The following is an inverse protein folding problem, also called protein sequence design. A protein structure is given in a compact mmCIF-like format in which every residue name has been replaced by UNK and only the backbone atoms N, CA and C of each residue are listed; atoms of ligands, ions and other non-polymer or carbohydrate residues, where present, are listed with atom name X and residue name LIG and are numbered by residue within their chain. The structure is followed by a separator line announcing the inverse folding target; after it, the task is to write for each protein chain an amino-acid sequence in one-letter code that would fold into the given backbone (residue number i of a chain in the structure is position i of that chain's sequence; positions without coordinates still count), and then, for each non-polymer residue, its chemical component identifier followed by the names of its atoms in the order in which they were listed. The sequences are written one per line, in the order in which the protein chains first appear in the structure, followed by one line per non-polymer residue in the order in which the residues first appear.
data_IF_079700156618
#
_entry.id   IF_079700156618
#
_cell.length_a   1.000
_cell.length_b   1.000
_cell.length_c   1.000
_cell.angle_alpha   90.00
_cell.angle_beta   90.00
_cell.angle_gamma   90.00
#
_symmetry.space_group_name_H-M   'P 1'
#
loop_
_entity.id
_entity.type
_entity.pdbx_description
1 polymer ?
#
# COMPACT_ATOMS: atom_id res chain seq x y z
N UNK A 1 12.24 -14.90 -2.38
CA UNK A 1 11.04 -14.59 -2.73
C UNK A 1 11.46 -12.91 -2.77
N UNK A 2 11.71 -11.87 -3.68
CA UNK A 2 11.92 -10.63 -3.68
C UNK A 2 10.21 -10.10 -3.45
N UNK A 3 10.14 -9.41 -2.24
CA UNK A 3 8.89 -8.91 -2.14
C UNK A 3 8.82 -6.96 -3.08
N UNK A 4 7.66 -7.05 -3.14
CA UNK A 4 8.35 -5.34 -4.10
C UNK A 4 6.59 -4.74 -2.98
N UNK A 5 7.32 -3.37 -3.00
CA UNK A 5 6.48 -2.45 -2.37
C UNK A 5 4.86 -2.67 -2.60
N UNK A 6 3.78 -2.81 -1.77
CA UNK A 6 2.48 -2.94 -2.60
C UNK A 6 2.25 -2.47 -3.28
N UNK A 7 1.97 -2.39 -4.41
CA UNK A 7 0.82 -1.52 -5.78
C UNK A 7 1.92 -1.31 -6.56
N UNK A 8 3.71 -1.99 -6.78
CA UNK A 8 4.51 -1.22 -7.43
C UNK A 8 5.29 -2.11 -7.93
N UNK A 9 6.22 -1.90 -8.73
CA UNK A 9 7.16 -2.90 -9.02
C UNK A 9 8.93 -2.79 -8.39
N UNK A 10 8.87 -2.10 -7.57
CA UNK A 10 9.94 -1.42 -6.50
C UNK A 10 10.18 -2.93 -5.56
N UNK A 11 11.39 -3.69 -6.26
CA UNK A 11 11.32 -4.62 -5.56
C UNK A 11 12.09 -4.33 -4.27
N UNK A 12 12.17 -4.97 -2.93
CA UNK A 12 12.03 -4.39 -1.66
C UNK A 12 12.66 -5.72 -1.17
N UNK A 13 13.46 -5.82 0.46
CA UNK A 13 13.84 -7.21 1.18
C UNK A 13 12.50 -6.98 2.18
N UNK A 14 12.37 -7.85 2.51
CA UNK A 14 11.57 -8.03 4.14
C UNK A 14 12.19 -6.84 5.30
N UNK A 15 13.13 -6.53 5.43
CA UNK A 15 13.67 -5.77 6.18
C UNK A 15 13.55 -4.24 5.46
N UNK A 16 13.29 -3.89 4.43
CA UNK A 16 12.91 -2.58 4.00
C UNK A 16 11.76 -2.28 4.33
N UNK A 17 11.04 -3.08 4.69
CA UNK A 17 9.12 -2.77 4.58
C UNK A 17 9.40 -2.34 6.00
N UNK A 18 10.14 -2.74 7.12
CA UNK A 18 10.01 -2.29 8.41
C UNK A 18 10.11 -0.35 7.89
N UNK A 19 10.76 0.33 7.28
CA UNK A 19 11.01 1.37 7.27
C UNK A 19 11.04 2.28 5.33
N UNK A 20 9.75 2.02 4.68
CA UNK A 20 9.43 2.57 4.10
C UNK A 20 10.05 3.86 3.17
N UNK A 21 9.63 4.45 4.42
CA UNK A 21 10.53 5.77 3.91
C UNK A 21 11.54 5.90 3.54
N UNK A 22 12.96 5.50 3.98
CA UNK A 22 14.12 5.13 3.64
C UNK A 22 14.03 5.07 2.04
N UNK A 23 13.13 4.70 1.18
CA UNK A 23 13.35 4.10 -0.08
C UNK A 23 12.34 5.10 -0.65
N UNK A 24 11.07 5.72 -0.40
CA UNK A 24 10.65 7.02 -0.89
C UNK A 24 10.55 8.08 -1.42
N UNK A 25 11.51 8.59 0.29
CA UNK A 25 11.93 10.07 0.64
C UNK A 25 12.87 10.32 -0.49
N UNK A 26 14.15 9.31 -0.83
CA UNK A 26 15.22 9.96 -1.65
C UNK A 26 14.67 9.76 -3.02
N UNK A 27 13.32 9.15 -3.70
CA UNK A 27 13.02 9.10 -5.07
C UNK A 27 12.00 10.66 -5.21
N UNK A 28 11.59 11.54 -4.45
CA UNK A 28 10.42 12.23 -4.06
C UNK A 28 11.49 13.54 -3.48
N UNK A 29 13.19 13.69 -3.82
CA UNK A 29 13.64 14.64 -2.80
C UNK A 29 13.63 15.91 -4.16
N UNK A 30 13.36 16.06 -5.80
CA UNK A 30 12.80 16.29 -6.04
C UNK A 30 11.34 16.95 -6.24
N UNK A 31 11.03 17.63 -6.92
CA UNK A 31 9.34 18.31 -7.01
C UNK A 31 8.80 17.53 -7.21
N UNK A 32 8.88 15.88 -7.35
CA UNK A 32 7.72 14.67 -7.43
C UNK A 32 8.52 14.17 -9.37
N UNK A 33 7.41 13.60 -9.44
CA UNK A 33 7.62 12.46 -10.81
C UNK A 33 6.96 12.40 -12.00
N UNK A 34 6.95 12.47 -13.07
CA UNK A 34 6.53 12.15 -14.12
C UNK A 34 5.44 11.69 -14.20
N UNK A 35 4.42 11.99 -15.12
CA UNK A 35 3.42 9.99 -15.38
C UNK A 35 4.43 8.99 -15.68
N UNK A 36 4.96 9.22 -16.27
CA UNK A 36 5.60 8.28 -17.20
C UNK A 36 6.69 7.27 -16.04
N UNK A 37 7.27 8.00 -15.19
CA UNK A 37 7.84 7.77 -14.36
C UNK A 37 6.99 6.52 -13.30
N UNK A 38 6.55 7.65 -12.57
CA UNK A 38 5.11 6.83 -11.89
C UNK A 38 4.52 5.20 -12.54
N UNK A 39 4.08 5.38 -13.76
CA UNK A 39 3.67 4.26 -14.58
C UNK A 39 4.49 3.33 -15.07
N UNK A 40 5.82 3.65 -15.11
CA UNK A 40 6.66 2.66 -14.90
C UNK A 40 7.11 1.71 -13.73
N UNK A 41 6.89 2.60 -12.35
CA UNK A 41 7.18 2.25 -11.51
C UNK A 41 5.83 1.59 -10.78
N UNK A 42 4.63 2.07 -11.03
CA UNK A 42 3.70 0.99 -10.87
C UNK A 42 3.22 -0.20 -11.42
N UNK A 43 3.38 -0.06 -12.73
CA UNK A 43 3.40 -1.39 -13.89
C UNK A 43 1.70 -0.94 -14.22
N UNK A 44 1.33 0.06 -14.53
CA UNK A 44 0.13 0.83 -15.15
C UNK A 44 0.02 1.56 -16.22
N UNK A 45 -0.34 1.35 -17.38
CA UNK A 45 -0.79 2.23 -18.46
C UNK A 45 -1.60 3.93 -17.58
N UNK A 46 -0.63 4.71 -18.61
CA UNK A 46 -0.79 6.05 -18.00
C UNK A 46 -2.07 6.29 -18.15
N UNK A 47 -3.35 6.36 -19.71
CA UNK A 47 -4.43 6.21 -19.15
C UNK A 47 -5.33 5.66 -18.11
N UNK A 48 -4.48 5.02 -17.17
CA UNK A 48 -5.21 4.59 -16.10
C UNK A 48 -4.91 5.20 -15.16
N UNK A 49 -4.14 5.87 -14.80
CA UNK A 49 -3.55 6.82 -13.80
C UNK A 49 -4.37 8.31 -14.40
N UNK A 50 -4.39 8.68 -15.55
CA UNK A 50 -5.31 10.22 -16.16
C UNK A 50 -6.57 9.23 -15.49
N UNK A 51 -7.40 8.70 -15.90
CA UNK A 51 -8.47 8.28 -15.37
C UNK A 51 -9.22 8.19 -14.27
N UNK A 52 -8.09 7.55 -13.33
CA UNK A 52 -8.83 7.83 -11.74
C UNK A 52 -8.21 9.16 -11.15
N UNK A 53 -7.40 10.42 -11.73
CA UNK A 53 -7.62 11.33 -11.63
C UNK A 53 -8.16 12.43 -12.03
N UNK A 54 -9.06 12.10 -12.86
CA UNK A 54 -10.21 12.60 -14.04
C UNK A 54 -11.72 12.17 -13.02
N UNK A 55 -11.71 10.93 -12.61
CA UNK A 55 -12.50 10.85 -12.06
C UNK A 55 -12.73 11.19 -10.15
N UNK A 56 -11.43 11.63 -9.83
CA UNK A 56 -11.24 12.39 -8.60
C UNK A 56 -10.89 11.51 -7.11
N UNK A 57 -10.05 10.24 -8.24
CA UNK A 57 -9.63 9.27 -6.90
C UNK A 57 -8.19 9.61 -6.63
N UNK A 58 -7.40 10.41 -7.15
CA UNK A 58 -6.06 10.42 -6.90
C UNK A 58 -6.39 12.45 -7.16
N UNK A 59 -5.83 13.29 -6.68
CA UNK A 59 -5.38 14.62 -7.04
C UNK A 59 -4.91 15.25 -8.21
N UNK A 60 -5.21 16.28 -8.83
CA UNK A 60 -4.23 16.75 -10.05
C UNK A 60 -2.75 16.47 -9.87
N UNK A 61 -1.56 16.49 -10.77
CA UNK A 61 -0.10 16.88 -10.46
C UNK A 61 -0.39 18.32 -10.35
N UNK A 62 0.69 18.77 -10.08
CA UNK A 62 0.47 19.91 -10.19
C UNK A 62 2.19 20.22 -10.83
N UNK A 63 1.91 21.04 -12.13
CA UNK A 63 3.53 21.43 -13.20
C UNK A 63 3.67 20.00 -13.77
N UNK A 64 2.39 19.33 -13.76
CA UNK A 64 2.29 17.69 -14.27
C UNK A 64 3.40 16.76 -13.52
N UNK A 65 3.67 17.06 -12.74
CA UNK A 65 4.60 16.16 -11.02
C UNK A 65 3.44 15.70 -10.37
N UNK A 66 3.86 14.57 -10.29
CA UNK A 66 3.15 13.88 -8.66
C UNK A 66 4.04 13.78 -7.70
N UNK A 67 3.29 14.58 -6.26
CA UNK A 67 4.21 14.05 -5.52
C UNK A 67 4.09 13.06 -4.71
N UNK A 68 5.13 12.88 -3.63
CA UNK A 68 4.76 11.12 -2.67
C UNK A 68 3.60 11.09 -1.89
N UNK A 69 2.84 11.77 -2.02
CA UNK A 69 1.42 11.38 -1.39
C UNK A 69 0.51 10.86 -2.54
N UNK A 70 0.61 11.85 -3.47
CA UNK A 70 -0.05 11.17 -5.34
C UNK A 70 0.13 9.90 -5.44
N UNK A 71 1.64 9.49 -5.60
CA UNK A 71 2.44 8.19 -5.83
C UNK A 71 1.74 7.38 -4.77
N UNK A 72 1.91 7.53 -3.43
CA UNK A 72 1.34 6.58 -2.58
C UNK A 72 -0.24 6.24 -2.18
N UNK A 73 -1.14 6.97 -3.67
CA UNK A 73 -2.96 6.80 -3.33
C UNK A 73 -2.74 6.06 -4.43
N UNK A 74 -2.02 6.32 -5.73
CA UNK A 74 -1.97 5.50 -6.34
C UNK A 74 -1.36 4.30 -6.33
N UNK A 75 -0.52 3.77 -5.90
CA UNK A 75 0.06 2.65 -5.44
C UNK A 75 -0.84 1.66 -4.70
N UNK A 76 -1.85 2.12 -3.51
CA UNK A 76 -2.74 1.77 -2.67
C UNK A 76 -3.80 1.27 -3.64
N UNK A 77 -4.30 2.19 -4.65
CA UNK A 77 -5.02 2.09 -5.80
C UNK A 77 -4.80 0.63 -6.86
N UNK A 78 -3.86 0.80 -6.62
CA UNK A 78 -3.25 0.17 -7.69
C UNK A 78 -3.24 -1.29 -7.32
N UNK A 79 -2.62 -1.50 -6.00
CA UNK A 79 -2.67 -2.60 -4.83
C UNK A 79 -3.76 -3.51 -4.71
N UNK A 80 -5.10 -2.55 -4.45
CA UNK A 80 -6.14 -3.63 -4.00
C UNK A 80 -7.50 -3.20 -4.88
N UNK A 81 -7.50 -2.71 -6.07
CA UNK A 81 -8.34 -2.38 -7.45
C UNK A 81 -9.19 -3.88 -7.61
N UNK A 82 -7.74 -4.88 -6.68
CA UNK A 82 -8.45 -6.45 -7.41
C UNK A 82 -9.52 -7.30 -6.08
N UNK A 83 -9.52 -6.54 -5.17
CA UNK A 83 -10.21 -6.66 -4.12
C UNK A 83 -11.47 -5.89 -3.72
N UNK A 84 -11.25 -4.68 -4.04
CA UNK A 84 -12.08 -3.80 -3.64
C UNK A 84 -12.26 -2.69 -4.84
N UNK A 85 -13.82 -2.02 -4.98
CA UNK A 85 -14.04 -1.48 -5.97
C UNK A 85 -13.18 0.00 -5.47
N UNK A 86 -13.07 0.90 -6.63
CA UNK A 86 -12.29 2.09 -6.44
C UNK A 86 -12.55 2.98 -4.94
N UNK A 87 -13.85 3.06 -5.08
CA UNK A 87 -14.58 3.90 -3.98
C UNK A 87 -15.08 3.20 -2.63
N UNK A 88 -14.52 2.04 -2.86
CA UNK A 88 -14.77 1.33 -1.71
C UNK A 88 -13.31 1.46 -0.75
N UNK A 89 -12.04 1.61 -1.72
CA UNK A 89 -10.66 1.54 -1.51
C UNK A 89 -10.61 3.45 -0.92
N UNK A 90 -11.21 4.44 -1.80
CA UNK A 90 -11.10 5.67 -1.07
C UNK A 90 -12.38 5.69 0.24
N UNK A 91 -13.18 5.48 0.74
CA UNK A 91 -13.94 4.73 1.52
C UNK A 91 -13.24 4.75 2.61
N UNK A 92 -12.66 3.69 2.42
CA UNK A 92 -11.24 3.29 3.13
C UNK A 92 -9.97 4.33 4.05
N UNK A 93 -9.75 5.14 2.62
CA UNK A 93 -8.31 5.81 3.34
C UNK A 93 -9.05 7.09 3.70
N UNK A 94 -10.30 7.73 3.66
CA UNK A 94 -11.21 8.07 4.63
C UNK A 94 -10.94 8.43 6.19
N UNK A 95 -11.08 6.64 6.24
CA UNK A 95 -10.70 6.33 7.81
C UNK A 95 -9.36 6.91 8.44
N UNK A 96 -8.36 7.30 7.61
CA UNK A 96 -6.85 8.28 7.59
C UNK A 96 -6.97 9.55 7.52
N UNK A 97 -6.06 9.89 7.95
CA UNK A 97 -5.59 11.74 8.40
C UNK A 97 -4.85 11.56 6.95
N UNK A 98 -3.47 10.95 6.89
CA UNK A 98 -3.00 10.95 5.88
C UNK A 98 -2.84 9.17 5.24
N UNK A 99 -3.05 9.17 4.20
CA UNK A 99 -2.45 8.22 3.16
C UNK A 99 -0.80 7.54 3.56
N UNK A 100 0.35 8.48 3.63
CA UNK A 100 1.41 7.83 3.74
C UNK A 100 1.61 7.07 4.96
N UNK A 101 0.56 7.88 5.68
CA UNK A 101 1.49 7.10 7.29
C UNK A 101 0.91 5.31 6.98
N UNK A 102 -0.38 5.63 6.80
CA UNK A 102 -1.52 3.94 6.84
C UNK A 102 -0.79 3.16 5.71
N UNK A 103 0.25 3.70 4.64
CA UNK A 103 1.16 2.77 3.94
C UNK A 103 2.04 2.52 4.77
N UNK A 104 3.10 3.06 4.92
CA UNK A 104 3.87 3.13 5.64
C UNK A 104 4.31 2.08 7.00
N UNK A 105 2.52 2.10 7.59
CA UNK A 105 2.00 1.33 8.58
C UNK A 105 2.07 -0.11 8.31
N UNK A 106 1.21 0.26 7.14
CA UNK A 106 0.82 -1.41 6.45
C UNK A 106 2.13 -1.78 6.00
N UNK A 107 3.54 -1.41 5.13
CA UNK A 107 4.90 -2.33 5.12
C UNK A 107 4.88 -2.94 6.20
N UNK A 108 5.24 -2.18 6.92
CA UNK A 108 5.71 -2.30 8.61
C UNK A 108 4.56 -3.70 8.96
N UNK A 109 3.47 -3.91 8.56
CA UNK A 109 2.65 -4.67 9.25
C UNK A 109 3.07 -5.85 8.35
N UNK A 110 3.68 -5.70 6.75
CA UNK A 110 4.05 -6.66 6.00
C UNK A 110 5.25 -7.38 6.59
N UNK A 111 6.08 -6.59 7.00
CA UNK A 111 7.64 -6.99 7.49
C UNK A 111 7.46 -7.79 8.83
N UNK A 112 6.65 -7.58 9.15
CA UNK A 112 6.06 -8.72 10.76
C UNK A 112 5.67 -9.59 10.47
N UNK A 113 4.58 -9.83 9.49
CA UNK A 113 3.61 -11.06 8.84
C UNK A 113 4.70 -12.31 8.92
N UNK A 114 3.75 -13.42 9.43
CA UNK A 114 4.37 -14.43 9.42
C UNK A 114 4.67 -15.18 7.89
N UNK A 115 5.91 -15.54 7.53
CA UNK A 115 6.29 -16.14 6.23
C UNK A 115 4.76 -17.09 5.86
N UNK A 116 4.25 -17.89 6.50
CA UNK A 116 2.88 -18.81 6.38
C UNK A 116 2.02 -18.36 7.13
N UNK A 117 1.11 -16.95 6.90
CA UNK A 117 0.25 -16.46 7.50
C UNK A 117 -1.23 -17.22 8.00
N UNK A 118 -1.19 -18.10 7.04
CA UNK A 118 -2.35 -19.68 7.46
C UNK A 118 -2.29 -20.58 8.63
N UNK A 119 -0.94 -21.03 8.67
CA UNK A 119 -0.54 -21.71 9.25
C UNK A 119 -0.10 -21.42 10.59
N UNK A 120 0.19 -19.92 10.90
CA UNK A 120 0.85 -19.22 11.73
C UNK A 120 -0.44 -19.59 13.23
N UNK A 121 0.35 -19.47 14.13
CA UNK A 121 -0.38 -19.25 15.46
C UNK A 121 -0.46 -17.91 16.40
N UNK A 122 0.59 -17.06 15.32
CA UNK A 122 0.13 -15.37 15.35
C UNK A 122 -1.20 -14.56 15.47
N UNK A 123 -1.37 -14.36 15.67
CA UNK A 123 -2.86 -13.74 15.76
C UNK A 123 -2.80 -12.18 14.90
N UNK A 124 -3.73 -12.23 13.97
CA UNK A 124 -3.62 -10.57 13.34
C UNK A 124 -3.55 -9.40 14.31
N UNK A 125 -4.67 -9.63 15.72
CA UNK A 125 -4.54 -8.43 16.01
C UNK A 125 -3.29 -8.12 16.73
N UNK A 126 -2.70 -9.01 17.19
CA UNK A 126 -1.37 -8.57 17.76
C UNK A 126 -0.38 -7.99 17.38
N UNK A 127 -0.39 -8.55 15.82
CA UNK A 127 0.67 -7.62 15.04
C UNK A 127 0.27 -6.29 14.95
N UNK A 128 -0.99 -6.45 14.22
CA UNK A 128 -1.73 -4.66 14.28
C UNK A 128 -1.09 -4.10 15.29
N UNK A 129 -2.27 -4.59 16.42
CA UNK A 129 -1.92 -3.68 17.83
C UNK A 129 0.05 -3.45 18.15
N UNK A 130 0.59 -4.38 17.74
CA UNK A 130 2.32 -3.71 17.94
C UNK A 130 2.43 -2.81 16.65
N UNK A 131 2.43 -2.62 15.65
CA UNK A 131 2.31 -1.54 14.63
C UNK A 131 1.62 -0.58 14.89
N UNK A 132 0.27 -0.43 15.54
CA UNK A 132 -0.39 0.60 16.06
C UNK A 132 -0.05 0.92 17.16
N UNK A 133 0.43 0.73 18.14
CA UNK A 133 1.00 0.55 19.52
C UNK A 133 2.45 1.46 19.24
N UNK A 134 3.28 1.26 18.40
CA UNK A 134 4.52 1.59 18.27
C UNK A 134 4.41 3.44 18.50
N UNK A 135 5.19 3.91 19.09
CA UNK A 135 5.26 5.24 18.11
C UNK A 135 5.90 5.95 17.36
N UNK A 136 6.30 4.76 16.27
CA UNK A 136 7.05 4.75 14.97
C UNK A 136 5.95 5.98 13.84
N UNK A 137 4.81 5.65 14.20
CA UNK A 137 3.69 6.16 13.26
C UNK A 137 2.78 7.52 14.11
N UNK A 138 2.64 8.66 13.67
CA UNK A 138 1.48 9.81 13.79
C UNK A 138 0.41 9.51 12.55
N UNK A 139 -0.89 9.01 13.59
CA UNK A 139 -2.29 9.02 13.02
C UNK A 139 -2.74 9.79 12.66
N UNK A 140 -2.52 11.41 13.62
CA UNK A 140 -2.71 12.55 12.95
C UNK A 140 -4.27 12.32 14.74
N UNK A 141 -5.40 12.66 13.68
CA UNK A 141 -6.56 12.78 13.79
C UNK A 141 -7.21 11.36 13.89
N UNK A 142 -6.81 10.36 13.15
CA UNK A 142 -7.17 9.07 13.47
C UNK A 142 -7.10 8.06 14.78
N UNK A 143 -7.97 7.95 15.23
CA UNK A 143 -8.41 7.03 16.05
C UNK A 143 -6.94 5.76 16.56
N UNK A 144 -6.73 5.27 17.81
CA UNK A 144 -5.70 4.05 17.68
C UNK A 144 -6.54 2.74 17.03
N UNK A 145 -7.82 2.94 17.47
CA UNK A 145 -9.04 1.79 17.03
C UNK A 145 -9.09 2.32 15.63
N UNK A 146 -9.29 3.13 15.00
CA UNK A 146 -9.53 3.16 13.51
C UNK A 146 -8.49 3.02 12.65
N UNK A 147 -7.31 3.33 13.25
CA UNK A 147 -5.83 2.99 12.19
C UNK A 147 -6.01 1.00 12.71
N UNK A 148 -6.15 0.45 13.47
CA UNK A 148 -6.14 -1.11 13.72
C UNK A 148 -7.18 -1.47 13.31
N UNK A 149 -8.05 -1.30 12.85
CA UNK A 149 -9.56 -1.34 12.23
C UNK A 149 -9.09 -1.48 10.33
N UNK A 150 -8.53 -0.35 10.39
CA UNK A 150 -8.15 -0.13 8.94
C UNK A 150 -7.15 -1.16 8.79
N UNK A 151 -5.45 -1.26 9.39
CA UNK A 151 -4.57 -2.26 8.78
C UNK A 151 -4.75 -3.61 8.92
N UNK A 152 -5.90 -3.71 9.65
CA UNK A 152 -6.80 -5.20 9.67
C UNK A 152 -7.25 -5.40 8.29
N UNK A 153 -8.15 -4.47 7.84
CA UNK A 153 -9.10 -4.66 6.78
C UNK A 153 -7.70 -5.04 5.71
N UNK A 154 -6.83 -3.82 5.14
CA UNK A 154 -5.37 -3.86 4.73
C UNK A 154 -4.82 -5.30 4.44
N UNK A 155 -4.56 -5.66 5.95
CA UNK A 155 -4.33 -6.64 5.36
C UNK A 155 -4.54 -8.39 5.02
N UNK A 156 -6.11 -8.10 5.59
CA UNK A 156 -6.71 -9.48 5.24
C UNK A 156 -7.32 -9.36 3.65
N UNK A 157 -6.98 -8.27 2.99
CA UNK A 157 -7.04 -7.99 1.91
C UNK A 157 -6.26 -8.40 0.99
N UNK A 158 -4.92 -8.17 1.83
CA UNK A 158 -3.65 -8.54 1.54
C UNK A 158 -3.76 -10.37 1.41
N UNK A 159 -3.99 -10.78 2.10
CA UNK A 159 -3.74 -12.18 2.09
C UNK A 159 -4.89 -13.02 1.13
N UNK A 160 -5.62 -12.61 0.79
CA UNK A 160 -7.13 -12.48 -0.33
C UNK A 160 -5.93 -12.42 -2.22
N UNK A 161 -5.06 -11.37 -1.47
CA UNK A 161 -4.53 -11.37 -2.96
C UNK A 161 -3.37 -12.02 -3.17
N UNK A 162 -2.38 -12.67 -1.98
CA UNK A 162 -1.32 -13.54 -1.83
C UNK A 162 -2.35 -14.75 -2.49
N UNK A 163 -3.29 -15.47 -1.63
CA UNK A 163 -4.16 -16.72 -1.65
C UNK A 163 -4.39 -16.79 -3.63
N UNK A 164 -4.87 -15.63 -3.91
CA UNK A 164 -5.22 -15.53 -5.56
C UNK A 164 -4.13 -15.96 -6.44
N UNK A 165 -3.33 -15.18 -6.34
CA UNK A 165 -1.48 -15.48 -6.78
C UNK A 165 -1.26 -16.69 -6.68
N UNK A 166 -1.50 -17.49 -5.38
CA UNK A 166 -0.62 -18.93 -5.09
C UNK A 166 -1.47 -19.62 -6.12
N UNK A 167 -3.13 -19.51 -6.00
CA UNK A 167 -4.37 -20.38 -6.82
C UNK A 167 -3.45 -20.57 -8.20
N UNK A 168 -3.39 -19.19 -8.64
CA UNK A 168 -3.18 -19.00 -10.53
C UNK A 168 -1.61 -19.60 -10.69
N UNK A 169 -0.69 -19.71 -9.49
CA UNK A 169 0.59 -20.04 -9.76
C UNK A 169 0.61 -21.74 -9.78
N UNK A 170 -0.69 -22.49 -8.82
CA UNK A 170 -1.10 -23.71 -8.98
C UNK A 170 -1.26 -24.01 -10.18
N UNK A 171 -2.70 -23.56 -10.79
CA UNK A 171 -3.10 -23.43 -12.06
C UNK A 171 -2.24 -23.73 -13.30
N UNK A 172 -0.96 -23.41 -13.17
CA UNK A 172 -0.04 -22.97 -14.50
C UNK A 172 0.89 -24.66 -14.22
N UNK A 173 0.53 -25.30 -12.94
CA UNK A 173 1.66 -26.55 -12.74
C UNK A 173 0.55 -27.36 -13.61
N UNK A 174 -0.69 -27.91 -14.05
CA UNK A 174 -1.29 -28.80 -14.54
C UNK A 174 -0.83 -28.78 -15.91
#
# INVERSE_FOLDING_TARGET
MSDYLPGTLISVSKDHLKNVDQILDPMFLMEGMQLRQVTGLLGIEAHTVQNWVKRGFVESPVKKLYNRDKFIRLAILNYFKDVFSLEGIISLLKMADQDSTVYSAFCKLLSMAPVDPIRSETKLSDIVTRVVDAEDFDFGKTSKEQARRLLAILYTAHLSIVLKKEAERLLTEI
#
